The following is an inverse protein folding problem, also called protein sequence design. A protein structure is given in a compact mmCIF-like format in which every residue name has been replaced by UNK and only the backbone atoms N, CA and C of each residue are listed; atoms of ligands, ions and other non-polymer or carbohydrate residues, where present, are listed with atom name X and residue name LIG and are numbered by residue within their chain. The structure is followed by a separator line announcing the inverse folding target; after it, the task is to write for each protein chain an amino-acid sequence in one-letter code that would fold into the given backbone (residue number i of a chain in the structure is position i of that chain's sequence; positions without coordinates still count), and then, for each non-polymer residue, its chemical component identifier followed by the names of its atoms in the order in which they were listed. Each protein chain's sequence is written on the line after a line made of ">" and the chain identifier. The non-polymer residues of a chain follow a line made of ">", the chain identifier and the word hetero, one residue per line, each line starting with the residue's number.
data_IF_378908763479
#
_entry.id   IF_378908763479
#
_cell.length_a   1.000
_cell.length_b   1.000
_cell.length_c   1.000
_cell.angle_alpha   90.00
_cell.angle_beta   90.00
_cell.angle_gamma   90.00
#
_symmetry.space_group_name_H-M   'P 1'
#
loop_
_entity.id
_entity.type
_entity.pdbx_description
1 polymer ?
#
# COMPACT_ATOMS: atom_id res chain seq x y z
N UNK A 1 62.95 6.25 -22.55
CA UNK A 1 61.70 6.30 -23.27
C UNK A 1 60.60 4.83 -22.73
N UNK A 2 59.88 5.27 -21.77
CA UNK A 2 59.05 4.02 -21.25
C UNK A 2 57.60 4.98 -20.08
N UNK A 3 57.79 5.94 -19.66
CA UNK A 3 56.52 6.46 -19.26
C UNK A 3 54.72 6.61 -19.91
N UNK A 4 55.07 6.50 -21.27
CA UNK A 4 53.63 6.45 -21.73
C UNK A 4 52.83 5.46 -22.18
N UNK A 5 53.32 4.27 -21.78
CA UNK A 5 51.89 3.30 -21.89
C UNK A 5 51.31 2.79 -20.44
N UNK A 6 52.14 3.24 -19.48
CA UNK A 6 51.07 3.35 -18.23
C UNK A 6 49.75 3.79 -18.07
N UNK A 7 50.11 5.01 -18.51
CA UNK A 7 48.87 6.18 -18.61
C UNK A 7 47.75 6.01 -19.57
N UNK A 8 48.12 5.36 -20.58
CA UNK A 8 46.83 4.51 -21.14
C UNK A 8 46.18 3.75 -20.85
N UNK A 9 46.89 2.36 -20.22
CA UNK A 9 46.03 1.95 -19.64
C UNK A 9 45.76 1.43 -18.52
N UNK A 10 45.85 2.66 -17.69
CA UNK A 10 44.94 3.04 -16.64
C UNK A 10 44.06 4.16 -16.86
N UNK A 11 44.11 4.89 -17.85
CA UNK A 11 43.08 5.40 -18.52
C UNK A 11 41.62 4.82 -18.79
N UNK A 12 42.40 3.31 -19.95
CA UNK A 12 40.85 2.25 -20.03
C UNK A 12 40.15 1.69 -19.21
N UNK A 13 41.26 1.16 -18.29
CA UNK A 13 40.18 0.48 -17.25
C UNK A 13 39.90 1.27 -15.77
N UNK A 14 40.14 2.60 -15.78
CA UNK A 14 38.96 3.90 -15.02
C UNK A 14 38.03 3.83 -15.77
N UNK A 15 37.94 4.14 -17.36
CA UNK A 15 36.45 4.21 -17.77
C UNK A 15 35.74 2.87 -17.65
N UNK A 16 36.39 1.79 -18.09
CA UNK A 16 35.48 0.85 -17.89
C UNK A 16 35.20 0.48 -16.59
N UNK A 17 35.70 0.68 -15.26
CA UNK A 17 35.32 0.63 -13.86
C UNK A 17 33.91 1.62 -13.57
N UNK A 18 34.15 2.91 -14.42
CA UNK A 18 33.27 4.10 -14.35
C UNK A 18 31.69 3.55 -15.01
N UNK A 19 31.43 3.00 -16.39
CA UNK A 19 31.05 2.48 -16.74
C UNK A 19 29.77 0.95 -16.01
N UNK A 20 30.77 0.55 -15.81
CA UNK A 20 30.59 -0.62 -14.72
C UNK A 20 29.59 -0.62 -13.43
N UNK A 21 30.34 0.48 -13.10
CA UNK A 21 29.56 0.93 -11.33
C UNK A 21 28.28 1.80 -12.29
N UNK A 22 28.19 2.32 -13.25
CA UNK A 22 26.95 2.72 -14.04
C UNK A 22 26.03 1.91 -13.99
N UNK A 23 26.36 1.12 -14.71
CA UNK A 23 25.34 -0.31 -15.04
C UNK A 23 24.97 -0.67 -13.95
N UNK A 24 25.68 -0.94 -13.26
CA UNK A 24 25.65 -1.71 -11.94
C UNK A 24 24.27 -0.89 -10.96
N UNK A 25 24.50 -0.02 -10.93
CA UNK A 25 23.64 1.16 -10.01
C UNK A 25 21.99 1.47 -11.06
N UNK A 26 22.43 1.56 -12.68
CA UNK A 26 20.99 1.02 -13.39
C UNK A 26 20.13 -0.08 -13.22
N UNK A 27 21.24 -0.93 -13.41
CA UNK A 27 20.58 -2.68 -13.08
C UNK A 27 19.59 -2.61 -11.80
N UNK A 28 20.34 -2.07 -10.70
CA UNK A 28 20.33 -2.21 -8.93
C UNK A 28 18.79 -1.34 -9.26
N UNK A 29 18.78 -0.33 -9.66
CA UNK A 29 17.57 1.08 -9.23
C UNK A 29 16.73 0.24 -10.13
N UNK A 30 16.71 -0.81 -11.00
CA UNK A 30 15.73 -1.35 -12.09
C UNK A 30 14.65 -2.21 -11.15
N UNK A 31 15.67 -3.34 -10.09
CA UNK A 31 15.67 -4.29 -9.09
C UNK A 31 14.55 -3.25 -8.59
N UNK A 32 15.25 -2.93 -7.79
CA UNK A 32 14.25 -1.82 -6.35
C UNK A 32 13.26 -0.88 -6.92
N UNK A 33 13.12 -0.32 -8.08
CA UNK A 33 11.78 0.04 -8.55
C UNK A 33 10.86 -0.88 -8.75
N UNK A 34 10.90 -2.08 -9.54
CA UNK A 34 10.11 -3.42 -9.46
C UNK A 34 9.45 -4.19 -8.34
N UNK A 35 10.55 -4.30 -7.88
CA UNK A 35 10.43 -5.27 -6.09
C UNK A 35 9.91 -4.22 -5.20
N UNK A 36 10.74 -3.12 -4.73
CA UNK A 36 10.25 -2.55 -3.73
C UNK A 36 9.10 -1.90 -3.84
N UNK A 37 8.59 -1.75 -5.12
CA UNK A 37 7.24 -0.77 -5.01
C UNK A 37 6.08 -1.96 -4.95
N UNK A 38 6.08 -2.81 -5.80
CA UNK A 38 5.70 -3.57 -5.79
C UNK A 38 4.64 -4.22 -4.09
N UNK A 39 5.95 -4.58 -3.05
CA UNK A 39 5.97 -5.12 -1.91
C UNK A 39 5.29 -4.09 -0.98
N UNK A 40 6.04 -2.67 -1.03
CA UNK A 40 5.59 -1.60 -0.05
C UNK A 40 4.45 -1.08 -0.32
N UNK A 41 4.07 -1.31 -1.47
CA UNK A 41 2.56 -0.16 -1.56
C UNK A 41 1.45 -1.43 -1.22
N UNK A 42 1.61 -2.84 -1.76
CA UNK A 42 0.74 -3.76 -1.28
C UNK A 42 0.64 -3.53 0.36
N UNK A 43 1.49 -3.56 1.18
CA UNK A 43 1.22 -3.95 2.58
C UNK A 43 0.64 -2.61 3.31
N UNK A 44 1.44 -1.92 2.73
CA UNK A 44 0.77 -0.34 3.49
C UNK A 44 -0.70 0.17 3.08
N UNK A 45 -1.05 -0.66 1.92
CA UNK A 45 -2.33 0.04 1.20
C UNK A 45 -3.37 -1.38 2.18
N UNK A 46 -2.76 -2.35 2.28
CA UNK A 46 -3.41 -3.66 3.14
C UNK A 46 -4.06 -2.74 4.63
N UNK A 47 -2.34 -2.10 5.11
CA UNK A 47 -2.60 -1.54 7.23
C UNK A 47 -3.56 -0.85 6.70
N UNK A 48 -3.75 0.14 5.54
CA UNK A 48 -4.37 1.60 5.79
C UNK A 48 -5.55 1.20 5.56
N UNK A 49 -6.21 0.29 4.71
CA UNK A 49 -8.00 -0.38 4.82
C UNK A 49 -8.48 -1.15 5.72
N UNK A 50 -7.71 -1.68 6.26
CA UNK A 50 -7.95 -2.46 7.85
C UNK A 50 -8.44 -1.09 8.79
N UNK A 51 -7.91 -0.38 8.65
CA UNK A 51 -7.92 0.98 9.91
C UNK A 51 -9.14 1.47 8.91
N UNK A 52 -9.10 2.32 7.99
CA UNK A 52 -10.40 2.27 7.31
C UNK A 52 -11.36 1.82 7.94
N UNK A 53 -12.10 0.88 7.78
CA UNK A 53 -12.67 -0.13 7.52
C UNK A 53 -12.91 -0.06 9.52
N UNK A 54 -11.92 -0.58 10.13
CA UNK A 54 -11.97 -0.31 11.59
C UNK A 54 -12.52 0.98 12.36
N UNK A 55 -12.10 2.33 11.41
CA UNK A 55 -12.76 3.70 12.29
C UNK A 55 -14.32 3.78 11.37
N UNK A 56 -14.43 3.16 9.99
CA UNK A 56 -15.67 3.22 10.02
C UNK A 56 -16.92 2.34 10.87
N UNK A 57 -16.37 1.24 10.97
CA UNK A 57 -17.00 0.64 12.50
C UNK A 57 -17.62 1.23 13.62
N UNK A 58 -16.25 1.71 14.27
CA UNK A 58 -16.18 2.32 15.48
C UNK A 58 -16.75 3.55 15.33
N UNK A 59 -16.70 4.72 14.20
CA UNK A 59 -17.98 5.46 13.99
C UNK A 59 -19.48 5.17 13.89
N UNK A 60 -19.55 4.11 13.15
CA UNK A 60 -21.31 4.00 13.05
C UNK A 60 -21.34 3.13 14.92
N UNK A 61 -20.75 2.22 15.09
CA UNK A 61 -20.98 2.13 16.62
C UNK A 61 -21.14 2.65 17.53
N UNK A 62 -20.40 3.73 17.84
CA UNK A 62 -20.80 5.31 18.74
C UNK A 62 -21.73 5.94 18.06
N UNK A 63 -22.48 5.80 17.39
CA UNK A 63 -23.72 6.45 16.58
C UNK A 63 -24.64 5.44 17.12
N UNK A 64 -24.73 4.21 17.04
CA UNK A 64 -25.22 2.91 17.53
C UNK A 64 -25.97 3.07 19.28
N UNK A 65 -24.69 3.33 20.28
CA UNK A 65 -24.59 3.37 21.06
C UNK A 65 -25.25 4.56 21.89
N UNK A 66 -25.08 5.44 21.07
CA UNK A 66 -25.61 6.62 21.45
C UNK A 66 -27.24 6.57 21.27
N UNK A 67 -27.62 5.57 20.82
CA UNK A 67 -29.31 5.26 20.50
C UNK A 67 -29.43 5.90 19.14
N UNK A 68 -28.87 6.40 18.25
CA UNK A 68 -28.70 6.37 16.84
C UNK A 68 -29.61 5.76 16.16
N UNK A 69 -30.82 6.31 15.72
CA UNK A 69 -31.15 5.55 14.85
C UNK A 69 -30.97 5.62 13.36
N UNK A 70 -31.87 4.67 12.29
CA UNK A 70 -31.84 4.15 11.13
C UNK A 70 -31.12 5.57 10.11
N UNK A 71 -32.22 6.75 10.18
CA UNK A 71 -31.40 8.06 9.99
C UNK A 71 -30.47 8.65 9.95
N UNK A 72 -29.87 8.68 11.48
CA UNK A 72 -28.57 9.17 12.13
C UNK A 72 -27.62 8.37 11.43
N UNK A 73 -27.59 6.93 11.27
CA UNK A 73 -27.01 5.79 10.85
C UNK A 73 -26.40 6.17 9.36
N UNK A 74 -27.50 6.30 8.61
CA UNK A 74 -27.38 7.00 7.23
C UNK A 74 -26.36 8.08 6.99
N UNK A 75 -27.10 9.33 7.47
CA UNK A 75 -26.59 10.29 7.50
C UNK A 75 -24.80 10.15 7.98
N UNK A 76 -24.23 9.68 8.90
CA UNK A 76 -23.50 9.50 9.06
C UNK A 76 -22.34 8.64 8.22
N UNK A 77 -23.10 7.47 7.22
CA UNK A 77 -22.06 6.89 6.16
C UNK A 77 -22.31 8.06 4.81
N UNK A 78 -23.26 8.58 4.77
CA UNK A 78 -23.12 9.59 3.95
C UNK A 78 -21.35 10.44 3.95
N UNK A 79 -21.47 11.24 5.44
CA UNK A 79 -20.81 11.94 5.81
C UNK A 79 -19.35 10.97 5.73
N UNK A 80 -19.03 9.73 5.70
CA UNK A 80 -18.02 9.41 6.00
C UNK A 80 -17.40 9.01 4.42
N UNK A 81 -18.33 9.14 3.52
CA UNK A 81 -18.10 8.64 1.84
C UNK A 81 -17.70 10.22 1.55
N UNK A 82 -17.97 11.22 1.98
CA UNK A 82 -18.00 12.87 1.59
C UNK A 82 -16.63 13.29 2.26
N UNK A 83 -15.61 12.24 3.18
CA UNK A 83 -14.65 12.77 3.59
C UNK A 83 -13.17 11.44 2.92
N UNK A 84 -14.37 10.53 2.38
CA UNK A 84 -13.24 9.60 1.94
C UNK A 84 -13.51 9.51 0.27
N UNK A 85 -13.29 11.18 -0.36
CA UNK A 85 -13.71 11.63 -1.71
C UNK A 85 -12.56 10.64 -2.82
N UNK A 86 -11.86 9.66 -2.49
CA UNK A 86 -11.02 8.82 -3.29
C UNK A 86 -11.66 7.05 -2.96
N UNK A 87 -12.51 6.97 -2.07
CA UNK A 87 -12.89 5.97 -1.87
C UNK A 87 -14.60 5.99 -1.55
N UNK A 88 -15.05 4.68 -2.44
CA UNK A 88 -16.15 4.40 -2.27
C UNK A 88 -16.52 3.58 -1.24
N UNK A 89 -17.38 3.33 -0.52
CA UNK A 89 -17.79 2.86 0.69
C UNK A 89 -18.98 2.23 0.64
N UNK A 90 -19.21 1.06 0.71
CA UNK A 90 -20.81 0.36 0.66
C UNK A 90 -20.77 -0.86 1.86
N UNK A 91 -21.81 -0.42 2.61
CA UNK A 91 -22.13 -1.45 3.73
C UNK A 91 -22.85 -2.65 3.09
N UNK A 92 -23.01 -3.85 3.64
CA UNK A 92 -23.50 -4.75 3.00
C UNK A 92 -24.02 -5.68 4.30
N UNK A 93 -25.48 -5.63 4.84
CA UNK A 93 -25.89 -6.28 6.34
C UNK A 93 -25.58 -7.63 6.28
N UNK A 94 -25.08 -8.51 7.16
CA UNK A 94 -24.78 -9.48 7.71
C UNK A 94 -26.76 -10.49 7.89
N UNK A 95 -26.66 -11.91 7.52
CA UNK A 95 -28.01 -11.90 8.10
C UNK A 95 -29.04 -11.50 9.08
N UNK A 96 -28.35 -11.69 10.14
CA UNK A 96 -28.96 -11.21 11.30
C UNK A 96 -29.33 -9.88 11.50
N UNK A 97 -28.98 -8.94 10.70
CA UNK A 97 -29.48 -7.88 10.30
C UNK A 97 -30.45 -7.76 9.56
N UNK A 98 -29.75 -8.48 8.51
CA UNK A 98 -31.02 -8.69 6.99
C UNK A 98 -32.83 -9.38 7.87
N UNK A 99 -32.91 -10.22 8.85
CA UNK A 99 -33.51 -11.00 9.60
C UNK A 99 -34.68 -9.56 10.70
N UNK A 100 -33.59 -8.76 11.28
CA UNK A 100 -34.17 -8.00 11.94
C UNK A 100 -34.71 -6.47 11.59
N UNK A 101 -34.12 -6.28 10.42
CA UNK A 101 -33.84 -4.88 9.74
C UNK A 101 -34.30 -4.64 8.41
N UNK A 102 -34.31 -5.82 7.76
CA UNK A 102 -34.53 -5.76 6.24
C UNK A 102 -32.93 -5.83 5.37
N UNK A 103 -32.80 -5.68 4.53
CA UNK A 103 -31.78 -5.42 3.50
C UNK A 103 -31.35 -3.73 2.97
N UNK A 104 -30.27 -3.64 2.78
CA UNK A 104 -30.51 -1.82 1.98
C UNK A 104 -30.66 -2.36 0.73
N UNK A 105 -31.38 -1.79 0.21
CA UNK A 105 -31.77 -0.91 -1.02
C UNK A 105 -30.70 -0.87 -1.90
N UNK A 106 -29.69 0.07 -1.72
CA UNK A 106 -28.45 0.45 -2.24
C UNK A 106 -27.21 -0.60 -2.26
N UNK A 107 -26.87 -1.54 -1.44
CA UNK A 107 -25.97 -2.30 -1.41
C UNK A 107 -26.83 -3.52 -1.57
N UNK A 108 -27.24 -4.30 -1.45
CA UNK A 108 -27.58 -5.78 -1.16
C UNK A 108 -27.72 -6.33 -2.78
N UNK A 109 -27.62 -5.70 -3.06
CA UNK A 109 -26.76 -5.91 -4.67
C UNK A 109 -25.43 -6.83 -4.63
N UNK A 110 -24.86 -6.45 -4.13
CA UNK A 110 -23.41 -6.72 -4.04
C UNK A 110 -23.33 -8.27 -3.24
N UNK A 111 -24.26 -8.33 -2.43
CA UNK A 111 -24.56 -9.44 -1.51
C UNK A 111 -23.97 -11.00 -2.25
N UNK A 112 -24.53 -11.10 -3.78
CA UNK A 112 -24.98 -11.85 -4.99
C UNK A 112 -23.25 -12.15 -5.46
N UNK A 113 -22.48 -11.38 -5.06
CA UNK A 113 -21.09 -11.27 -5.84
C UNK A 113 -19.85 -12.09 -4.67
N UNK A 114 -19.42 -13.30 -5.43
CA UNK A 114 -18.52 -14.27 -4.87
C UNK A 114 -17.68 -13.83 -3.24
N UNK A 115 -17.12 -12.89 -3.54
CA UNK A 115 -16.14 -12.63 -2.42
C UNK A 115 -16.73 -11.67 -1.53
N UNK A 116 -17.98 -10.90 -1.55
CA UNK A 116 -18.87 -10.32 -0.55
C UNK A 116 -19.21 -11.63 -0.12
N UNK A 117 -20.14 -12.23 -0.67
CA UNK A 117 -20.74 -13.31 -0.56
C UNK A 117 -19.89 -14.83 0.53
N UNK A 118 -18.71 -15.27 0.18
CA UNK A 118 -17.60 -15.43 0.57
C UNK A 118 -17.32 -15.01 2.37
N UNK A 119 -17.36 -13.61 2.58
CA UNK A 119 -17.30 -12.81 3.46
C UNK A 119 -18.14 -12.26 4.40
N UNK A 120 -19.58 -12.76 3.80
CA UNK A 120 -20.76 -13.13 4.56
C UNK A 120 -20.78 -14.23 5.41
N UNK A 121 -20.26 -15.12 4.43
CA UNK A 121 -20.87 -16.90 5.36
C UNK A 121 -19.34 -17.24 5.95
N UNK A 122 -18.00 -17.19 5.51
CA UNK A 122 -16.89 -17.50 6.17
C UNK A 122 -16.21 -16.49 7.24
N UNK A 123 -16.24 -15.47 6.68
CA UNK A 123 -15.97 -14.33 7.89
C UNK A 123 -14.42 -13.89 7.35
N UNK A 124 -14.10 -14.11 5.92
CA UNK A 124 -12.61 -14.09 5.35
C UNK A 124 -12.63 -13.39 4.17
N UNK A 125 -12.14 -12.09 4.88
CA UNK A 125 -11.75 -10.45 3.68
C UNK A 125 -11.35 -10.96 2.85
N UNK A 126 -10.95 -10.65 1.64
CA UNK A 126 -10.61 -10.29 0.41
C UNK A 126 -10.24 -9.08 0.03
N UNK A 127 -8.96 -8.78 -0.74
CA UNK A 127 -8.04 -7.71 -1.24
C UNK A 127 -7.51 -7.60 -2.35
N UNK A 128 -8.24 -7.15 -3.50
CA UNK A 128 -7.73 -7.75 -5.23
C UNK A 128 -7.84 -5.98 -5.74
N UNK A 129 -7.07 -6.41 -6.89
CA UNK A 129 -7.12 -5.34 -8.06
C UNK A 129 -7.73 -5.57 -8.55
N UNK A 130 -9.24 -4.95 -9.55
CA UNK A 130 -9.53 -4.75 -10.66
C UNK A 130 -9.47 -3.89 -11.72
N UNK A 131 -9.93 -4.68 -12.88
CA UNK A 131 -9.68 -3.83 -14.25
C UNK A 131 -9.19 -1.93 -13.44
N UNK A 132 -8.14 -1.39 -14.14
CA UNK A 132 -8.03 -0.15 -14.62
C UNK A 132 -7.68 0.55 -13.29
N UNK A 133 -6.88 -0.29 -12.03
CA UNK A 133 -6.13 0.10 -11.31
C UNK A 133 -7.31 0.52 -9.88
N UNK A 134 -8.33 -0.25 -9.83
CA UNK A 134 -9.15 0.15 -9.14
C UNK A 134 -8.62 -1.03 -7.74
N UNK A 135 -8.58 -0.45 -6.61
CA UNK A 135 -8.53 -1.73 -5.67
C UNK A 135 -9.88 -1.35 -5.29
N UNK A 136 -9.96 -2.86 -4.73
CA UNK A 136 -11.50 -2.83 -4.26
C UNK A 136 -11.14 -4.38 -2.49
N UNK A 137 -11.78 -3.69 -1.73
CA UNK A 137 -11.39 -4.70 -0.37
C UNK A 137 -13.08 -4.95 0.31
N UNK A 138 -12.52 -6.24 0.48
CA UNK A 138 -14.01 -6.84 1.10
C UNK A 138 -14.14 -6.94 2.74
N UNK A 139 -13.91 -6.39 3.75
CA UNK A 139 -13.73 -6.86 4.94
C UNK A 139 -15.19 -7.10 5.55
N UNK A 140 -15.23 -8.15 6.18
CA UNK A 140 -16.12 -8.55 6.96
C UNK A 140 -15.73 -7.75 8.63
N UNK A 141 -17.13 -8.04 9.21
CA UNK A 141 -17.03 -7.08 10.71
C UNK A 141 -17.88 -7.52 11.16
N UNK A 142 -17.44 -8.41 12.95
CA UNK A 142 -18.27 -8.66 13.81
C UNK A 142 -19.03 -8.72 14.73
N UNK A 143 -19.93 -9.25 15.45
CA UNK A 143 -20.91 -8.32 16.28
C UNK A 143 -19.51 -8.80 17.39
N UNK A 144 -19.72 -7.75 18.43
CA UNK A 144 -19.36 -8.12 19.84
C UNK A 144 -19.97 -8.08 20.88
N UNK A 145 -20.08 -8.82 21.97
CA UNK A 145 -20.16 -8.96 23.30
C UNK A 145 -21.54 -7.99 23.57
N UNK A 146 -21.28 -6.51 23.17
CA UNK A 146 -21.92 -5.27 23.72
C UNK A 146 -22.96 -5.31 22.74
N UNK A 147 -23.11 -5.63 21.50
CA UNK A 147 -23.58 -5.27 20.22
C UNK A 147 -24.91 -6.12 20.38
N UNK A 148 -25.01 -6.91 21.39
CA UNK A 148 -26.13 -8.32 21.43
C UNK A 148 -27.21 -7.91 22.52
N UNK A 149 -26.75 -6.30 23.07
CA UNK A 149 -27.56 -5.18 23.86
C UNK A 149 -29.01 -4.81 22.76
N UNK A 150 -28.71 -4.79 21.75
CA UNK A 150 -29.71 -4.01 20.55
C UNK A 150 -29.99 -4.97 19.27
N UNK A 151 -28.84 -6.05 19.45
CA UNK A 151 -28.91 -6.64 17.86
C UNK A 151 -29.75 -7.98 18.88
N UNK A 152 -30.61 -8.25 19.29
CA UNK A 152 -30.87 -10.06 19.58
C UNK A 152 -31.28 -10.93 18.95
N UNK A 153 -31.13 -10.83 17.77
CA UNK A 153 -31.25 -12.09 16.56
C UNK A 153 -29.61 -12.55 16.40
N UNK A 154 -28.74 -11.49 16.77
CA UNK A 154 -27.31 -11.55 16.45
C UNK A 154 -26.59 -12.52 17.57
N UNK A 155 -25.40 -13.16 16.64
CA UNK A 155 -24.30 -13.69 17.52
C UNK A 155 -23.22 -13.29 17.87
N UNK A 156 -22.57 -13.52 19.09
CA UNK A 156 -21.01 -12.48 19.46
C UNK A 156 -20.12 -13.41 18.37
N UNK A 157 -19.32 -12.84 17.65
CA UNK A 157 -18.56 -13.47 16.78
C UNK A 157 -19.06 -13.69 15.59
N UNK A 158 -20.35 -13.82 15.09
CA UNK A 158 -21.04 -13.85 13.48
C UNK A 158 -20.66 -12.35 12.67
N UNK A 159 -20.78 -12.73 11.68
CA UNK A 159 -20.89 -11.34 10.79
C UNK A 159 -21.68 -10.57 10.86
N UNK A 160 -21.76 -9.56 11.65
CA UNK A 160 -22.81 -8.60 11.45
C UNK A 160 -22.88 -7.72 9.95
N UNK A 161 -21.62 -7.17 9.14
CA UNK A 161 -21.83 -6.93 7.90
C UNK A 161 -20.92 -7.05 7.37
N UNK A 162 -20.52 -6.88 6.14
CA UNK A 162 -19.46 -7.08 5.14
C UNK A 162 -19.51 -5.20 4.88
N UNK A 163 -17.90 -3.92 5.13
CA UNK A 163 -17.36 -3.46 4.31
C UNK A 163 -16.92 -3.59 3.10
N UNK A 164 -17.28 -3.32 1.96
CA UNK A 164 -17.07 -2.93 0.65
C UNK A 164 -16.21 -1.62 0.49
N UNK A 165 -14.91 -1.30 0.00
CA UNK A 165 -14.45 -0.31 -0.21
C UNK A 165 -13.40 -0.59 -1.31
N UNK A 166 -13.73 0.83 -2.71
CA UNK A 166 -13.12 0.86 -4.03
C UNK A 166 -12.20 2.27 -3.61
N UNK A 167 -11.29 1.71 -3.79
CA UNK A 167 -10.30 2.99 -3.82
C UNK A 167 -9.59 3.16 -5.73
N UNK A 168 -9.34 4.08 -6.36
CA UNK A 168 -8.74 4.78 -7.10
C UNK A 168 -7.44 4.99 -6.74
N UNK A 169 -6.32 3.59 -7.04
CA UNK A 169 -4.98 4.28 -6.44
C UNK A 169 -4.35 4.60 -7.75
N UNK A 170 -4.02 5.73 -7.83
CA UNK A 170 -3.72 6.88 -8.75
C UNK A 170 -2.01 6.46 -7.76
N UNK A 171 -0.85 6.27 -9.08
CA UNK A 171 0.12 6.11 -8.86
C UNK A 171 0.69 6.93 -8.12
N UNK A 172 1.62 6.27 -6.32
CA UNK A 172 1.98 7.44 -6.14
C UNK A 172 3.24 8.13 -7.06
N UNK A 173 3.39 9.73 -7.02
CA UNK A 173 4.15 10.41 -7.33
C UNK A 173 5.47 10.38 -6.75
N UNK A 174 6.01 9.95 -6.97
CA UNK A 174 7.80 9.62 -6.46
C UNK A 174 8.10 10.15 -5.21
N UNK A 175 8.10 9.28 -3.86
CA UNK A 175 8.41 9.90 -2.82
C UNK A 175 9.59 9.72 -2.11
N UNK A 176 9.77 8.34 -2.10
CA UNK A 176 10.68 7.34 -1.50
C UNK A 176 12.37 6.51 -2.00
N UNK A 177 11.33 6.43 -3.16
CA UNK A 177 12.37 5.68 -4.36
C UNK A 177 13.53 6.82 -4.42
N UNK A 178 13.13 7.75 -4.67
CA UNK A 178 13.98 9.32 -5.54
C UNK A 178 14.78 9.74 -4.60
N UNK A 179 15.12 9.04 -3.47
CA UNK A 179 16.24 9.71 -2.38
C UNK A 179 17.09 8.50 -2.28
N UNK A 180 16.55 7.16 -2.18
CA UNK A 180 17.52 6.21 -2.23
C UNK A 180 18.00 6.16 -3.68
N UNK A 181 17.92 6.00 -4.42
CA UNK A 181 17.69 6.60 -5.86
C UNK A 181 19.21 7.73 -6.45
N UNK A 182 18.42 8.93 -5.71
CA UNK A 182 19.85 9.93 -5.51
C UNK A 182 21.20 9.75 -4.51
N UNK A 183 20.97 8.57 -3.69
CA UNK A 183 22.10 8.19 -2.93
C UNK A 183 23.35 7.04 -3.86
N UNK A 184 22.05 6.06 -4.59
CA UNK A 184 23.32 5.13 -5.19
C UNK A 184 23.56 5.81 -6.62
N UNK A 185 22.66 6.84 -7.29
CA UNK A 185 23.20 7.96 -8.53
C UNK A 185 24.47 8.89 -8.27
N UNK A 186 24.28 9.38 -7.09
CA UNK A 186 25.84 10.44 -6.94
C UNK A 186 26.74 9.42 -5.54
N UNK A 187 26.53 8.74 -5.04
CA UNK A 187 27.77 7.91 -3.78
C UNK A 187 28.34 7.31 -4.91
N UNK A 188 28.41 6.46 -5.29
CA UNK A 188 28.80 5.59 -6.27
C UNK A 188 29.61 5.65 -7.29
N UNK A 189 29.33 6.83 -8.03
CA UNK A 189 30.04 7.57 -8.82
C UNK A 189 31.44 8.59 -7.83
N UNK A 190 31.16 8.65 -7.29
CA UNK A 190 31.47 9.70 -6.21
C UNK A 190 32.80 8.65 -5.45
N UNK A 191 32.68 7.76 -4.98
CA UNK A 191 33.29 7.10 -4.35
C UNK A 191 34.21 6.82 -5.59
N UNK A 192 34.00 6.13 -7.01
CA UNK A 192 34.49 5.69 -8.06
C UNK A 192 35.71 7.23 -8.35
N UNK A 193 35.45 7.90 -8.46
CA UNK A 193 36.24 9.05 -8.56
C UNK A 193 37.23 9.34 -7.42
N UNK A 194 36.55 9.43 -5.95
CA UNK A 194 37.75 9.22 -4.91
C UNK A 194 39.09 8.47 -5.04
N UNK A 195 38.45 7.07 -5.19
CA UNK A 195 39.55 6.26 -5.48
C UNK A 195 40.55 5.77 -6.44
N UNK A 196 39.49 6.39 -7.71
CA UNK A 196 40.76 6.59 -8.65
C UNK A 196 41.68 7.83 -8.26
N UNK A 197 41.51 8.51 -7.61
CA UNK A 197 42.05 10.07 -7.49
C UNK A 197 43.23 9.66 -6.31
N UNK A 198 42.68 8.81 -5.38
CA UNK A 198 43.58 8.22 -4.37
C UNK A 198 44.72 7.30 -5.36
N UNK A 199 44.02 6.62 -6.18
CA UNK A 199 45.55 5.97 -6.72
C UNK A 199 46.36 6.44 -7.41
N UNK A 200 45.84 7.77 -8.31
CA UNK A 200 46.73 8.39 -8.90
C UNK A 200 47.69 9.18 -8.27
N UNK A 201 47.34 9.81 -6.94
CA UNK A 201 48.11 10.77 -6.07
C UNK A 201 49.09 9.51 -5.43
N UNK A 202 48.78 8.37 -5.30
CA UNK A 202 49.57 7.28 -4.82
C UNK A 202 50.65 6.71 -5.57
N UNK A 203 50.33 6.62 -6.83
CA UNK A 203 50.99 6.59 -7.82
C UNK A 203 52.42 7.67 -8.16
N UNK A 204 51.84 8.77 -7.99
CA UNK A 204 52.67 10.11 -8.38
C UNK A 204 53.64 9.76 -7.23
N UNK A 205 53.47 10.08 -5.93
CA UNK A 205 54.34 10.04 -5.06
C UNK A 205 55.44 8.52 -4.59
N UNK A 206 54.46 7.60 -5.30
CA UNK A 206 55.89 6.41 -5.71
C UNK A 206 56.68 6.54 -6.44
N UNK A 207 56.79 7.46 -7.51
CA UNK A 207 57.84 8.20 -8.91
C UNK A 207 58.77 9.13 -8.48
N UNK A 208 58.42 9.36 -6.72
CA UNK A 208 59.86 10.42 -6.61
C UNK A 208 60.59 10.35 -5.46
N UNK A 209 60.34 8.37 -5.34
CA UNK A 209 61.60 8.00 -4.28
C UNK A 209 62.07 7.05 -4.97
#
# INVERSE_FOLDING_TARGET
>A
MGKATGTRRARGFAKTLLVVSLLAGAGLYFVIEHTVWKLAQQHRLEARQAVVTELVFESLYGVMRAGGGADVLHNTILRLEERLRDHSLYVVRGNALVEQYGDLAHSGHYRSEPEVSRALREGVGSTGWRADGLRRSVLPVRFRGDCLGCHTHAVAGEVAAVIVTEQHVKRPQHGLADSTLLIYLYCLPVASLLLYLAYRLGAARRGER
#
